data_IF_686682726288
#
_entry.id   IF_686682726288
#
_cell.length_a   1.000
_cell.length_b   1.000
_cell.length_c   1.000
_cell.angle_alpha   90.00
_cell.angle_beta   90.00
_cell.angle_gamma   90.00
#
_symmetry.space_group_name_H-M   'P 1'
#
loop_
_entity.id
_entity.type
_entity.pdbx_description
1 polymer ?
#
# COMPACT_ATOMS: atom_id res chain seq x y z
N UNK A 1 -7.55 15.78 23.98
CA UNK A 1 -6.93 15.37 22.32
C UNK A 1 -7.14 13.77 21.92
N UNK A 2 -6.77 12.78 22.92
CA UNK A 2 -6.73 10.86 22.04
C UNK A 2 -8.39 10.59 21.95
N UNK A 3 -9.53 11.18 22.59
CA UNK A 3 -10.75 10.99 22.44
C UNK A 3 -11.54 11.25 21.43
N UNK A 4 -10.90 12.63 20.62
CA UNK A 4 -11.31 12.97 19.54
C UNK A 4 -10.56 12.36 18.04
N UNK A 5 -9.77 11.39 18.49
CA UNK A 5 -9.42 10.28 17.33
C UNK A 5 -10.39 9.82 16.49
N UNK A 6 -10.79 8.67 17.42
CA UNK A 6 -11.19 7.81 16.89
C UNK A 6 -13.08 8.27 16.79
N UNK A 7 -13.50 9.23 17.00
CA UNK A 7 -14.37 10.29 16.55
C UNK A 7 -14.16 10.89 14.76
N UNK A 8 -13.11 11.70 14.70
CA UNK A 8 -12.93 11.95 13.84
C UNK A 8 -12.88 10.50 12.24
N UNK A 9 -12.09 9.78 12.98
CA UNK A 9 -12.29 8.54 12.07
C UNK A 9 -14.34 7.96 11.53
N UNK A 10 -14.81 8.00 12.38
CA UNK A 10 -15.96 7.57 12.65
C UNK A 10 -16.83 8.87 11.64
N UNK A 11 -16.63 9.66 11.95
CA UNK A 11 -17.07 11.23 11.24
C UNK A 11 -17.26 11.49 9.90
N UNK A 12 -15.80 11.06 9.72
CA UNK A 12 -14.95 11.42 8.58
C UNK A 12 -14.65 10.38 7.19
N UNK A 13 -15.68 9.94 5.83
CA UNK A 13 -15.74 9.08 5.64
C UNK A 13 -14.46 9.37 4.07
N UNK A 14 -13.69 10.06 3.61
CA UNK A 14 -12.86 10.79 3.70
C UNK A 14 -11.34 10.06 4.18
N UNK A 15 -11.41 10.06 5.51
CA UNK A 15 -10.38 10.00 5.60
C UNK A 15 -10.14 8.08 6.14
N UNK A 16 -11.87 7.83 6.44
CA UNK A 16 -12.25 6.73 6.44
C UNK A 16 -11.47 5.54 5.46
N UNK A 17 -11.84 5.93 4.48
CA UNK A 17 -11.43 5.26 2.83
C UNK A 17 -10.42 5.52 2.29
N UNK A 18 -9.74 6.63 2.97
CA UNK A 18 -7.52 6.58 2.68
C UNK A 18 -7.10 6.02 3.40
N UNK A 19 -7.56 5.54 4.61
CA UNK A 19 -7.22 4.91 5.60
C UNK A 19 -7.10 3.56 4.90
N UNK A 20 -8.14 2.59 4.56
CA UNK A 20 -8.36 1.36 4.15
C UNK A 20 -7.40 1.35 2.59
N UNK A 21 -7.51 1.96 2.01
CA UNK A 21 -7.14 2.40 0.59
C UNK A 21 -5.53 2.14 0.98
N UNK A 22 -4.77 2.59 1.56
CA UNK A 22 -3.24 2.73 1.83
C UNK A 22 -2.97 1.69 2.88
N UNK A 23 -4.28 1.37 3.83
CA UNK A 23 -3.69 0.27 4.94
C UNK A 23 -3.91 -1.35 3.97
N UNK A 24 -4.17 -1.25 3.29
CA UNK A 24 -4.35 -2.32 2.39
C UNK A 24 -3.04 -2.31 1.41
N UNK A 25 -2.56 -1.37 0.85
CA UNK A 25 -1.38 -1.36 0.14
C UNK A 25 -0.01 -1.43 1.19
N UNK A 26 0.21 -1.08 2.03
CA UNK A 26 1.07 -0.76 3.20
C UNK A 26 1.21 -1.82 3.65
N UNK A 27 0.02 -3.13 3.72
CA UNK A 27 0.05 -4.44 4.25
C UNK A 27 0.35 -5.22 3.37
N UNK A 28 0.34 -4.95 1.95
CA UNK A 28 0.99 -5.72 0.75
C UNK A 28 2.51 -5.56 1.10
N UNK A 29 3.00 -4.38 1.23
CA UNK A 29 4.03 -3.77 1.13
C UNK A 29 5.10 -4.68 2.07
N UNK A 30 4.26 -4.86 3.24
CA UNK A 30 4.84 -5.37 4.74
C UNK A 30 4.74 -6.75 4.57
N UNK A 31 3.71 -7.67 4.14
CA UNK A 31 3.86 -8.70 3.78
C UNK A 31 4.89 -9.76 2.96
N UNK A 32 4.88 -8.55 1.75
CA UNK A 32 6.24 -9.02 1.12
C UNK A 32 7.70 -8.56 1.90
N UNK A 33 7.64 -7.78 1.96
CA UNK A 33 9.11 -7.37 2.54
C UNK A 33 9.42 -8.32 3.70
N UNK A 34 8.29 -8.39 4.79
CA UNK A 34 8.37 -9.98 6.03
C UNK A 34 8.95 -10.99 4.93
N UNK A 35 8.21 -11.53 4.37
CA UNK A 35 8.78 -13.10 3.52
C UNK A 35 10.02 -13.35 2.96
N UNK A 36 10.13 -11.64 2.21
CA UNK A 36 11.67 -12.02 1.38
C UNK A 36 12.62 -12.65 1.55
N UNK A 37 13.53 -12.30 2.47
CA UNK A 37 14.11 -12.94 3.17
C UNK A 37 13.94 -14.51 3.59
N UNK A 38 12.91 -14.76 3.72
CA UNK A 38 12.91 -16.20 4.44
C UNK A 38 12.89 -17.25 2.36
N UNK A 39 12.33 -16.04 1.65
CA UNK A 39 11.69 -16.52 0.34
C UNK A 39 13.33 -16.70 -0.50
N UNK A 40 14.40 -15.98 -0.51
CA UNK A 40 15.65 -15.48 -1.02
C UNK A 40 16.49 -16.76 -0.12
N UNK A 41 16.51 -17.11 0.93
CA UNK A 41 17.69 -17.64 1.81
C UNK A 41 17.02 -19.35 1.56
N UNK A 42 16.00 -19.83 1.21
CA UNK A 42 15.46 -21.13 1.36
C UNK A 42 15.50 -21.56 -0.63
N UNK A 43 14.78 -22.34 -0.47
CA UNK A 43 14.12 -22.80 -2.35
C UNK A 43 13.39 -22.22 -2.90
N UNK A 44 13.78 -21.61 -3.91
CA UNK A 44 15.09 -22.54 -5.25
C UNK A 44 15.94 -21.57 -4.72
N UNK A 45 16.06 -20.36 -4.15
CA UNK A 45 17.70 -19.11 -4.07
C UNK A 45 18.30 -20.09 -3.98
N UNK A 46 18.58 -20.51 -2.03
CA UNK A 46 19.41 -20.47 -1.44
C UNK A 46 20.64 -19.32 -1.56
N UNK A 47 19.71 -18.24 -1.40
CA UNK A 47 21.29 -16.81 -1.54
C UNK A 47 21.42 -16.81 -0.10
N UNK A 48 22.80 -15.55 0.43
CA UNK A 48 23.20 -15.66 1.76
C UNK A 48 22.16 -14.42 2.24
N UNK A 49 22.48 -14.41 3.54
CA UNK A 49 21.76 -13.37 4.06
C UNK A 49 22.07 -12.49 3.50
N UNK A 50 23.84 -11.86 3.30
CA UNK A 50 24.48 -10.85 2.39
C UNK A 50 23.57 -10.13 1.55
N UNK A 51 23.31 -11.52 0.50
CA UNK A 51 22.86 -11.22 -0.51
C UNK A 51 21.50 -10.75 -0.86
N UNK A 52 20.29 -11.75 0.02
CA UNK A 52 19.11 -11.15 0.31
C UNK A 52 18.90 -9.31 0.79
N UNK A 53 19.56 -8.97 1.59
CA UNK A 53 19.63 -8.16 2.28
C UNK A 53 20.27 -6.55 1.09
N UNK A 54 20.91 -6.79 0.15
CA UNK A 54 20.87 -6.24 -1.04
C UNK A 54 19.41 -5.63 -1.87
N UNK A 55 18.56 -6.98 -1.38
CA UNK A 55 17.62 -6.55 -2.04
C UNK A 55 16.67 -4.99 -1.89
N UNK A 56 16.92 -4.85 -0.52
CA UNK A 56 16.79 -3.49 0.32
C UNK A 56 16.84 -2.45 -0.60
N UNK A 57 18.07 -2.52 -1.25
CA UNK A 57 18.40 -1.30 -2.19
C UNK A 57 16.91 -1.45 -3.24
N UNK A 58 16.49 -1.97 -3.85
CA UNK A 58 15.32 -2.26 -4.53
C UNK A 58 14.30 -1.38 -3.96
N UNK A 59 14.09 -0.87 -2.81
CA UNK A 59 12.86 -0.24 -1.95
C UNK A 59 13.37 1.29 -2.31
N UNK A 60 14.55 2.05 -2.18
CA UNK A 60 14.87 3.11 -3.16
C UNK A 60 13.83 3.52 -4.14
N UNK A 61 13.75 2.68 -5.15
CA UNK A 61 12.84 3.36 -6.51
C UNK A 61 11.73 3.62 -6.03
N UNK A 62 10.56 3.45 -4.69
CA UNK A 62 9.58 4.02 -4.13
C UNK A 62 10.17 5.44 -3.87
N UNK A 63 11.31 5.40 -3.52
CA UNK A 63 11.64 7.36 -3.17
C UNK A 63 11.88 8.32 -4.86
N UNK A 64 12.78 6.71 -5.31
CA UNK A 64 12.66 8.11 -7.02
C UNK A 64 11.63 8.41 -7.59
N UNK A 65 10.73 7.05 -7.42
CA UNK A 65 9.21 7.43 -7.95
C UNK A 65 8.01 8.40 -7.44
N UNK A 66 8.91 8.99 -6.07
CA UNK A 66 7.99 10.55 -5.60
C UNK A 66 7.58 11.32 -5.93
N UNK A 67 8.37 12.27 -6.91
CA UNK A 67 8.21 13.19 -7.62
C UNK A 67 7.48 12.97 -8.67
N UNK A 68 6.99 11.83 -9.50
CA UNK A 68 6.16 11.71 -10.86
C UNK A 68 4.56 11.62 -10.17
N UNK A 69 4.61 10.90 -8.34
CA UNK A 69 2.89 10.79 -7.96
C UNK A 69 2.71 12.25 -7.74
N UNK A 70 3.62 13.30 -7.22
CA UNK A 70 3.23 14.56 -6.98
C UNK A 70 2.79 15.04 -8.56
N UNK A 71 3.43 15.31 -9.77
CA UNK A 71 3.16 15.62 -10.97
C UNK A 71 1.84 14.95 -11.17
N UNK A 72 1.62 13.74 -11.30
CA UNK A 72 0.40 13.24 -11.42
C UNK A 72 -0.77 13.39 -10.88
N UNK A 73 -0.84 13.48 -9.85
CA UNK A 73 -2.14 13.87 -8.62
C UNK A 73 -2.27 15.38 -8.95
N UNK A 74 -1.18 16.27 -9.05
CA UNK A 74 -1.57 17.59 -9.75
C UNK A 74 -2.72 17.51 -11.02
N UNK A 75 -2.51 16.66 -12.06
CA UNK A 75 -2.95 16.43 -12.69
C UNK A 75 -4.07 15.93 -13.28
N UNK A 76 -4.41 14.86 -12.96
CA UNK A 76 -5.79 13.64 -12.40
C UNK A 76 -6.13 13.74 -11.44
N UNK A 77 -5.53 14.72 -10.25
CA UNK A 77 -6.01 14.06 -9.01
C UNK A 77 -5.37 12.73 -8.11
N UNK A 78 -5.92 12.27 -6.50
CA UNK A 78 -5.08 11.41 -6.06
C UNK A 78 -5.53 10.70 -6.34
N UNK A 79 -7.36 9.85 -6.34
CA UNK A 79 -7.82 8.50 -6.42
C UNK A 79 -7.09 8.03 -7.97
N UNK A 80 -7.02 8.15 -9.26
CA UNK A 80 -6.79 7.67 -10.58
C UNK A 80 -5.39 7.35 -10.20
N UNK A 81 -4.12 7.30 -8.90
CA UNK A 81 -2.93 7.12 -8.73
C UNK A 81 -3.11 6.60 -7.26
N UNK A 82 -4.26 6.69 -6.50
CA UNK A 82 -4.20 5.31 -6.01
C UNK A 82 -4.74 3.79 -6.46
N UNK A 83 -5.58 4.15 -7.21
CA UNK A 83 -6.28 3.25 -8.18
C UNK A 83 -4.66 2.34 -8.89
N UNK A 84 -4.17 3.22 -9.63
CA UNK A 84 -2.73 2.82 -10.26
C UNK A 84 -1.84 2.08 -9.63
N UNK A 85 -2.06 2.53 -8.19
CA UNK A 85 -0.88 1.63 -7.21
C UNK A 85 -1.66 0.21 -6.53
N UNK A 86 -2.83 0.36 -6.48
CA UNK A 86 -3.47 -0.97 -6.24
C UNK A 86 -3.43 -1.86 -7.31
N UNK A 87 -3.73 -1.48 -8.74
CA UNK A 87 -3.11 -1.98 -9.90
C UNK A 87 -1.63 -3.06 -9.50
N UNK A 88 -0.94 -2.09 -9.51
CA UNK A 88 0.78 -1.95 -9.54
C UNK A 88 0.68 -3.40 -8.19
N UNK A 89 0.48 -3.01 -7.09
CA UNK A 89 -0.20 -4.42 -6.24
C UNK A 89 -0.37 -5.44 -6.72
N UNK A 90 -1.35 -5.32 -7.01
CA UNK A 90 -1.43 -7.13 -8.15
C UNK A 90 -0.51 -7.42 -8.78
N UNK A 91 -0.17 -6.50 -9.78
CA UNK A 91 1.44 -7.04 -10.82
C UNK A 91 2.58 -7.29 -9.97
N UNK A 92 2.98 -7.19 -8.78
CA UNK A 92 3.50 -7.22 -8.17
C UNK A 92 3.32 -8.65 -7.34
N UNK A 93 2.29 -8.69 -6.63
CA UNK A 93 1.94 -9.80 -6.10
C UNK A 93 1.79 -10.86 -7.48
N UNK A 94 1.30 -10.76 -8.71
CA UNK A 94 1.61 -12.07 -9.53
C UNK A 94 3.21 -12.41 -10.37
N UNK A 95 4.06 -11.37 -10.07
CA UNK A 95 5.10 -11.06 -10.21
C UNK A 95 5.91 -12.00 -9.68
N UNK A 96 5.70 -11.85 -8.03
CA UNK A 96 6.18 -12.63 -6.78
C UNK A 96 5.87 -13.98 -6.68
N UNK A 97 4.31 -14.40 -6.84
CA UNK A 97 4.25 -15.78 -7.45
C UNK A 97 4.98 -16.49 -8.48
N UNK A 98 4.99 -15.79 -9.61
CA UNK A 98 5.98 -16.29 -10.57
C UNK A 98 7.62 -16.01 -10.47
N UNK A 99 8.31 -15.93 -9.00
CA UNK A 99 9.24 -15.87 -8.63
C UNK A 99 9.67 -16.85 -8.67
N UNK A 100 9.45 -17.93 -8.15
CA UNK A 100 10.16 -19.35 -8.53
C UNK A 100 10.72 -19.53 -9.60
N UNK A 101 10.40 -19.09 -11.00
CA UNK A 101 10.47 -19.46 -12.64
C UNK A 101 12.08 -18.26 -12.56
N UNK A 102 12.28 -17.32 -11.70
CA UNK A 102 13.38 -16.58 -11.91
C UNK A 102 13.38 -15.51 -11.23
N UNK A 103 14.32 -14.75 -10.88
CA UNK A 103 14.92 -13.94 -9.91
C UNK A 103 14.36 -12.68 -9.95
N UNK A 104 14.41 -12.22 -11.60
CA UNK A 104 14.06 -11.01 -12.40
C UNK A 104 12.77 -11.27 -12.19
N UNK A 105 11.72 -11.75 -11.65
CA UNK A 105 10.14 -11.37 -11.27
C UNK A 105 10.24 -11.33 -9.92
N UNK A 106 11.18 -11.42 -9.12
CA UNK A 106 11.25 -11.21 -7.57
C UNK A 106 11.99 -9.96 -7.94
N UNK A 107 12.81 -8.92 -8.67
CA UNK A 107 13.04 -7.92 -8.77
C UNK A 107 12.11 -7.09 -8.84
N UNK A 108 11.05 -7.47 -10.19
CA UNK A 108 10.14 -6.65 -10.63
C UNK A 108 8.92 -6.70 -9.55
N UNK A 109 8.94 -7.41 -9.19
CA UNK A 109 7.55 -7.36 -7.65
C UNK A 109 8.09 -6.91 -6.37
N UNK A 110 9.38 -6.59 -5.97
CA UNK A 110 9.90 -5.79 -5.05
C UNK A 110 9.88 -3.87 -5.75
N UNK A 111 10.28 -3.42 -6.92
CA UNK A 111 10.00 -2.33 -7.68
C UNK A 111 8.85 -2.17 -7.42
N UNK A 112 7.86 -2.88 -8.05
CA UNK A 112 6.41 -2.31 -8.48
C UNK A 112 5.33 -2.18 -6.55
N UNK A 113 5.92 -3.00 -5.82
CA UNK A 113 5.17 -2.87 -4.70
C UNK A 113 5.94 -1.76 -4.16
N UNK A 114 7.28 -1.06 -4.00
CA UNK A 114 8.02 0.35 -3.80
C UNK A 114 7.28 1.59 -4.24
N UNK A 115 7.58 0.89 -5.39
CA UNK A 115 6.67 2.42 -6.26
C UNK A 115 4.97 2.18 -5.89
N UNK A 116 4.66 1.34 -6.03
CA UNK A 116 2.90 1.31 -5.52
C UNK A 116 2.73 1.76 -3.87
N UNK A 117 3.52 1.38 -3.13
CA UNK A 117 2.94 2.04 -2.21
C UNK A 117 3.51 3.49 -1.43
N UNK A 118 4.54 4.24 -2.31
CA UNK A 118 5.01 5.43 -2.30
C UNK A 118 3.92 6.39 -2.59
N UNK A 119 3.61 5.90 -4.13
CA UNK A 119 2.24 6.29 -4.64
C UNK A 119 1.03 6.25 -3.90
N UNK A 120 0.49 5.57 -3.56
CA UNK A 120 -0.55 5.57 -2.62
C UNK A 120 -0.46 6.55 -1.40
N UNK A 121 1.22 6.67 -0.59
CA UNK A 121 0.87 7.12 0.84
C UNK A 121 0.65 8.46 0.17
N UNK A 122 1.63 9.24 -0.70
CA UNK A 122 1.48 10.52 -1.32
C UNK A 122 -0.32 11.27 -1.72
N UNK A 123 -0.64 10.09 -2.46
CA UNK A 123 -1.81 10.43 -2.73
C UNK A 123 -2.57 10.31 -1.72
N UNK A 124 -3.22 9.43 -1.19
CA UNK A 124 -4.05 9.54 0.00
C UNK A 124 -3.80 10.25 0.95
N UNK A 125 -2.50 10.78 1.33
CA UNK A 125 -2.11 11.95 2.07
C UNK A 125 -2.86 13.53 1.66
N UNK A 126 -2.33 13.50 0.29
CA UNK A 126 -3.35 14.42 -0.55
C UNK A 126 -4.87 14.92 -0.74
N UNK A 127 -5.29 13.53 -1.01
CA UNK A 127 -6.79 13.47 -0.60
C UNK A 127 -7.26 14.14 0.82
N UNK A 128 -6.34 13.45 1.89
CA UNK A 128 -7.27 13.54 3.56
C UNK A 128 -6.62 15.13 3.18
N UNK A 129 -6.01 16.01 2.96
CA UNK A 129 -5.69 17.03 2.94
C UNK A 129 -6.25 18.26 2.72
N UNK A 130 -7.23 17.27 1.39
CA UNK A 130 -7.82 18.68 0.84
C UNK A 130 -9.16 18.19 1.42
N UNK A 131 -9.62 17.36 2.39
CA UNK A 131 -11.12 17.42 2.73
C UNK A 131 -11.06 17.59 3.97
N UNK A 132 -9.63 17.87 4.81
CA UNK A 132 -9.94 17.99 6.04
C UNK A 132 -8.79 19.00 6.61
N UNK A 133 -8.91 20.10 5.70
CA UNK A 133 -8.30 21.51 5.65
C UNK A 133 -7.65 21.67 7.10
N UNK A 134 -9.00 22.05 8.09
CA UNK A 134 -8.68 22.15 9.42
C UNK A 134 -8.35 21.32 10.52
N UNK A 135 -8.35 19.69 9.78
CA UNK A 135 -7.99 19.14 11.13
C UNK A 135 -6.44 18.44 10.41
N UNK A 136 -5.77 18.87 9.47
CA UNK A 136 -4.77 18.11 8.70
C UNK A 136 -3.78 17.32 9.88
N UNK A 137 -3.23 18.30 10.71
CA UNK A 137 -2.71 17.32 11.54
C UNK A 137 -3.30 16.03 12.82
N UNK A 138 -4.31 16.25 12.86
CA UNK A 138 -4.83 15.28 13.54
C UNK A 138 -5.85 14.01 12.83
N UNK A 139 -5.83 14.05 11.15
CA UNK A 139 -6.36 13.57 9.91
C UNK A 139 -5.10 13.10 10.16
N UNK A 140 -3.79 13.37 9.67
CA UNK A 140 -2.39 12.63 9.53
C UNK A 140 -2.10 11.55 10.56
N UNK A 141 -2.74 12.08 11.66
CA UNK A 141 -2.48 11.19 13.36
C UNK A 141 -2.97 9.74 12.70
N UNK A 142 -4.42 9.94 12.85
CA UNK A 142 -5.06 8.75 12.64
C UNK A 142 -4.69 7.95 11.78
N UNK A 143 -4.47 8.56 10.06
CA UNK A 143 -4.20 7.75 8.94
C UNK A 143 -2.99 7.28 9.54
N UNK A 144 -1.80 7.65 10.10
CA UNK A 144 -0.18 7.00 10.17
C UNK A 144 -0.72 5.88 11.19
N UNK A 145 -1.59 6.17 12.17
CA UNK A 145 -1.59 5.11 12.91
C UNK A 145 -2.29 3.85 12.65
N UNK A 146 -3.41 4.25 11.53
CA UNK A 146 -4.37 3.18 10.65
C UNK A 146 -3.38 2.39 10.23
N UNK A 147 -2.52 3.06 9.06
CA UNK A 147 -1.48 2.52 8.37
C UNK A 147 -0.15 1.72 8.84
N UNK A 148 0.23 2.35 9.88
CA UNK A 148 1.35 1.22 10.48
C UNK A 148 0.67 0.55 11.14
N UNK A 149 -0.58 0.25 12.01
CA UNK A 149 -1.21 -0.80 12.95
C UNK A 149 -1.01 -2.21 11.53
N UNK A 150 -1.96 -1.50 10.54
CA UNK A 150 -2.30 -2.32 9.53
C UNK A 150 -1.23 -3.43 8.89
N UNK A 151 -0.11 -2.16 8.31
CA UNK A 151 1.31 -3.06 8.38
C UNK A 151 1.86 -4.17 9.35
N UNK A 152 1.87 -4.07 10.72
CA UNK A 152 1.82 -5.17 12.03
C UNK A 152 1.24 -6.34 11.88
N UNK A 153 0.20 -6.18 11.40
CA UNK A 153 -1.34 -6.98 11.54
C UNK A 153 -0.31 -7.69 10.13
N UNK A 154 -0.09 -7.04 8.79
CA UNK A 154 -0.27 -8.25 7.83
C UNK A 154 1.44 -8.84 7.69
N UNK A 155 2.27 -7.91 8.31
CA UNK A 155 3.83 -8.37 8.69
C UNK A 155 3.49 -9.89 9.45
N UNK A 156 2.40 -9.61 10.28
CA UNK A 156 2.29 -11.27 11.35
C UNK A 156 1.49 -12.23 10.47
N UNK A 157 0.70 -12.02 9.46
CA UNK A 157 0.01 -12.22 8.83
C UNK A 157 0.96 -13.15 7.77
N UNK A 158 1.65 -12.64 7.32
CA UNK A 158 2.69 -12.89 6.09
C UNK A 158 3.36 -14.10 7.04
N UNK A 159 4.38 -13.86 8.03
CA UNK A 159 4.55 -14.92 8.94
C UNK A 159 3.85 -16.23 9.23
N UNK A 160 2.82 -16.32 9.29
CA UNK A 160 1.62 -16.98 9.44
C UNK A 160 1.21 -18.22 8.03
N UNK A 161 0.55 -16.93 7.15
CA UNK A 161 0.68 -17.67 5.78
C UNK A 161 2.15 -18.10 4.96
N UNK A 162 2.82 -18.15 5.22
CA UNK A 162 4.12 -18.61 5.12
C UNK A 162 4.50 -20.19 5.45
N UNK A 163 4.26 -19.66 7.27
CA UNK A 163 4.53 -21.34 7.75
C UNK A 163 3.06 -22.31 7.51
N UNK A 164 1.85 -21.63 6.98
CA UNK A 164 1.08 -22.71 6.49
C UNK A 164 0.93 -23.01 5.43
N UNK A 165 1.15 -21.92 4.54
CA UNK A 165 1.47 -22.49 2.79
C UNK A 165 2.16 -22.07 2.05
N UNK A 166 3.75 -22.05 2.49
CA UNK A 166 4.67 -21.39 1.74
C UNK A 166 4.54 -20.26 1.04
N UNK A 167 5.41 -19.56 0.04
CA UNK A 167 5.42 -18.79 -0.90
C UNK A 167 4.00 -18.61 -1.52
N UNK A 168 3.16 -19.25 -1.74
CA UNK A 168 1.89 -19.13 -2.35
C UNK A 168 0.79 -18.33 -1.82
N UNK A 169 1.20 -18.56 0.08
CA UNK A 169 0.01 -18.08 0.34
C UNK A 169 0.32 -16.45 1.08
N UNK A 170 1.85 -16.29 1.00
CA UNK A 170 1.72 -14.61 1.43
C UNK A 170 1.75 -13.92 -0.02
N UNK A 171 1.53 -14.79 -1.75
CA UNK A 171 1.36 -14.16 -2.80
C UNK A 171 -0.16 -13.76 -2.41
N UNK A 172 -0.91 -15.06 -2.34
CA UNK A 172 -2.20 -14.65 -1.76
C UNK A 172 -2.75 -13.73 -1.16
N UNK A 173 -2.07 -13.17 0.46
CA UNK A 173 -2.18 -12.57 1.10
C UNK A 173 -2.35 -11.11 0.31
N UNK A 174 -1.37 -10.98 -0.89
CA UNK A 174 -0.74 -9.46 -1.27
C UNK A 174 -1.79 -9.48 -2.08
N UNK A 175 -2.27 -10.75 -2.64
CA UNK A 175 -3.38 -10.27 -3.60
C UNK A 175 -4.35 -9.79 -3.16
N UNK A 176 -5.11 -10.99 -2.12
CA UNK A 176 -5.98 -10.10 -1.42
C UNK A 176 -6.17 -8.63 -1.30
N UNK A 177 -5.13 -8.48 -0.33
CA UNK A 177 -5.28 -7.07 0.54
C UNK A 177 -5.27 -5.85 -1.24
N UNK A 178 -5.13 -6.12 -1.86
CA UNK A 178 -5.04 -5.15 -2.82
C UNK A 178 -6.03 -5.56 -3.53
N UNK A 179 -6.86 -6.45 -3.99
CA UNK A 179 -8.26 -6.39 -4.39
C UNK A 179 -8.98 -6.20 -3.14
N UNK A 180 -8.90 -5.99 -2.38
CA UNK A 180 -9.90 -5.30 -1.27
C UNK A 180 -10.06 -3.99 -1.08
N UNK A 181 -8.49 -3.57 -1.09
CA UNK A 181 -7.85 -2.01 -1.42
C UNK A 181 -9.27 -1.43 -3.05
N UNK A 182 -8.72 -2.03 -3.42
CA UNK A 182 -10.23 -1.94 -5.05
C UNK A 182 -11.30 -1.48 -4.96
N UNK A 183 -11.79 -2.75 -3.67
CA UNK A 183 -13.46 -2.79 -3.48
C UNK A 183 -14.07 -1.04 -3.29
N UNK A 184 -12.81 -0.90 -2.29
CA UNK A 184 -13.39 0.71 -1.86
C UNK A 184 -13.03 1.90 -2.98
N UNK A 185 -12.28 1.73 -4.22
CA UNK A 185 -12.33 2.53 -4.58
C UNK A 185 -13.41 3.09 -5.07
N UNK A 186 -14.76 2.59 -5.82
CA UNK A 186 -16.05 2.64 -6.54
C UNK A 186 -16.75 3.87 -5.21
N UNK A 187 -16.29 3.48 -4.08
CA UNK A 187 -16.96 4.40 -2.95
C UNK A 187 -16.33 5.51 -2.95
N UNK A 188 -15.13 5.26 -2.65
CA UNK A 188 -14.21 6.82 -2.94
C UNK A 188 -14.43 8.10 -3.97
N UNK A 189 -14.88 7.16 -5.27
CA UNK A 189 -14.69 8.18 -6.71
C UNK A 189 -16.03 8.50 -6.37
N UNK A 190 -17.62 7.89 -5.68
CA UNK A 190 -19.02 8.13 -5.61
C UNK A 190 -18.68 9.93 -4.60
N UNK A 191 -18.26 9.51 -3.27
CA UNK A 191 -17.81 10.50 -2.37
C UNK A 191 -17.00 12.03 -2.70
N UNK A 192 -15.94 11.87 -3.93
CA UNK A 192 -15.47 12.68 -4.58
C UNK A 192 -16.17 13.64 -5.38
N UNK A 193 -16.52 12.76 -6.11
CA UNK A 193 -17.89 13.37 -7.07
C UNK A 193 -18.86 13.89 -5.97
N UNK A 194 -19.43 13.70 -4.99
CA UNK A 194 -20.65 14.52 -4.91
C UNK A 194 -19.79 15.76 -3.73
N UNK A 195 -18.86 15.95 -3.35
CA UNK A 195 -17.99 16.64 -2.51
C UNK A 195 -17.85 17.62 -3.93
N UNK A 196 -17.32 17.36 -4.84
CA UNK A 196 -16.72 18.30 -5.75
C UNK A 196 -18.35 19.18 -6.42
N UNK A 197 -19.22 18.47 -6.49
CA UNK A 197 -20.69 18.86 -7.38
C UNK A 197 -21.00 19.77 -5.97
N UNK A 198 -20.83 19.68 -4.96
CA UNK A 198 -21.75 20.69 -3.17
C UNK A 198 -20.72 21.55 -3.34
N UNK A 199 -19.30 21.40 -3.92
CA UNK A 199 -18.32 22.88 -4.01
C UNK A 199 -18.69 23.54 -5.11
N UNK A 200 -18.94 23.20 -5.99
CA UNK A 200 -19.73 24.46 -7.86
C UNK A 200 -20.76 24.70 -7.73
N UNK A 201 -21.58 24.38 -6.30
CA UNK A 201 -22.89 24.45 -6.66
C UNK A 201 -22.95 25.67 -5.14
#
# INVERSE_FOLDING_TARGET
>A
MLVSLPRLLRSEPALRQSCLLHASLFGAYNATWTSLVLVLTHDPYHLSTATAGLFGLLGLAGAFAAPWAGRFIDRRGPLPIITAALVLTLVSALAYALGRAGLAFMVVAILAVSVAVQWSQIANQARVFAYLPEARSRANTVYMVAVFLSGAICAALAGACYAAFGWPGVCALQAVLALAGLTVVPFARRYDRAFDNAVTA
#
